data_IF_298664574242
#
_entry.id   IF_298664574242
#
_cell.length_a   1.000
_cell.length_b   1.000
_cell.length_c   1.000
_cell.angle_alpha   90.00
_cell.angle_beta   90.00
_cell.angle_gamma   90.00
#
_symmetry.space_group_name_H-M   'P 1'
#
loop_
_entity.id
_entity.type
_entity.pdbx_description
1 polymer ?
#
# COMPACT_ATOMS: atom_id res chain seq x y z
N UNK A 1 14.47 6.04 4.99
CA UNK A 1 15.28 6.68 6.06
C UNK A 1 16.91 6.26 6.02
N UNK A 2 17.46 7.14 6.37
CA UNK A 2 19.19 6.39 6.37
C UNK A 2 19.82 6.73 5.03
N UNK A 3 19.87 7.89 4.52
CA UNK A 3 20.55 7.88 3.15
C UNK A 3 21.44 8.42 3.38
N UNK A 4 22.05 8.70 2.23
CA UNK A 4 22.58 9.92 1.75
C UNK A 4 22.69 10.86 1.30
N UNK A 5 23.70 11.76 1.58
CA UNK A 5 23.26 13.04 0.97
C UNK A 5 22.39 13.87 -0.27
N UNK A 6 22.69 12.73 -1.15
CA UNK A 6 21.99 12.43 -2.62
C UNK A 6 20.75 11.77 -2.35
N UNK A 7 20.08 11.31 -1.55
CA UNK A 7 18.81 10.71 -1.06
C UNK A 7 19.01 9.26 -1.72
N UNK A 8 19.99 8.83 -1.88
CA UNK A 8 20.55 7.25 -2.33
C UNK A 8 20.92 6.44 -1.14
N UNK A 9 21.28 5.35 -1.01
CA UNK A 9 22.18 3.95 -0.41
C UNK A 9 21.45 4.11 0.71
N UNK A 10 19.80 4.22 0.79
CA UNK A 10 19.03 4.47 2.40
C UNK A 10 19.19 2.78 2.79
N UNK A 11 19.70 2.63 4.39
CA UNK A 11 19.32 1.87 5.08
C UNK A 11 17.61 1.08 5.21
N UNK A 12 17.22 2.26 5.01
CA UNK A 12 15.35 1.44 4.77
C UNK A 12 14.64 2.36 3.66
N UNK A 13 14.08 1.60 3.22
CA UNK A 13 13.19 2.49 1.91
C UNK A 13 13.33 2.66 0.78
N UNK A 14 14.18 2.05 0.11
CA UNK A 14 14.85 2.32 -1.18
C UNK A 14 14.93 1.06 -1.76
N UNK A 15 13.29 1.49 -2.57
CA UNK A 15 12.95 0.45 -4.04
C UNK A 15 13.77 0.47 -5.15
N UNK A 16 14.36 1.68 -5.83
CA UNK A 16 14.92 2.12 -6.68
C UNK A 16 16.40 2.24 -7.07
N UNK A 17 17.47 1.68 -7.88
CA UNK A 17 18.86 2.10 -7.39
C UNK A 17 19.03 3.70 -7.61
N UNK A 18 19.92 4.11 -6.92
CA UNK A 18 21.03 3.47 -6.69
C UNK A 18 21.26 2.70 -5.19
N UNK A 19 21.03 1.84 -4.53
CA UNK A 19 20.95 1.28 -3.70
C UNK A 19 22.40 0.29 -3.06
N UNK A 20 22.17 0.43 -1.35
CA UNK A 20 23.40 -0.31 -1.17
C UNK A 20 23.86 -1.50 -1.64
N UNK A 21 25.18 -1.92 -1.26
CA UNK A 21 25.55 -3.26 -1.72
C UNK A 21 24.74 -4.20 -1.54
N UNK A 22 24.18 -4.29 -0.49
CA UNK A 22 22.86 -5.39 -0.01
C UNK A 22 21.84 -5.73 -0.82
N UNK A 23 21.68 -4.50 -1.84
CA UNK A 23 20.52 -4.47 -2.59
C UNK A 23 19.11 -3.10 -2.06
N UNK A 24 18.50 -3.20 -3.12
CA UNK A 24 16.94 -2.30 -2.95
C UNK A 24 16.43 -3.10 -1.56
N UNK A 25 15.59 -1.78 -1.04
CA UNK A 25 14.37 -2.72 0.03
C UNK A 25 13.30 -2.87 -1.34
N UNK A 26 12.13 -4.18 -0.90
CA UNK A 26 10.89 -3.99 -2.10
C UNK A 26 9.66 -2.99 -2.06
N UNK A 27 9.44 -2.70 -3.08
CA UNK A 27 8.10 -1.17 -2.90
C UNK A 27 7.20 -1.79 -1.52
N UNK A 28 7.46 -2.10 -0.69
CA UNK A 28 6.66 -2.08 0.33
C UNK A 28 6.23 -0.98 1.38
N UNK A 29 5.84 0.40 0.43
CA UNK A 29 5.62 1.01 1.09
C UNK A 29 4.45 2.06 1.39
N UNK A 30 4.03 2.44 2.16
CA UNK A 30 2.34 2.98 2.29
C UNK A 30 2.23 4.41 1.19
N UNK A 31 1.43 3.96 0.04
CA UNK A 31 1.76 5.24 -0.73
C UNK A 31 0.59 6.50 -0.37
N UNK A 32 0.38 7.65 -0.82
CA UNK A 32 -0.17 8.42 -0.11
C UNK A 32 -0.48 9.14 -1.73
N UNK A 33 -1.45 8.89 -2.48
CA UNK A 33 -1.87 9.27 -3.77
C UNK A 33 -2.80 10.20 -4.00
N UNK A 34 -2.67 11.21 -5.01
CA UNK A 34 -4.10 12.22 -5.30
C UNK A 34 -3.83 12.26 -7.11
N UNK A 35 -5.13 12.32 -7.61
CA UNK A 35 -5.57 12.64 -8.92
C UNK A 35 -6.29 14.18 -8.75
N UNK A 36 -5.37 15.13 -9.16
CA UNK A 36 -6.30 16.59 -9.05
C UNK A 36 -6.74 16.82 -10.79
N UNK A 37 -8.01 16.98 -10.85
CA UNK A 37 -8.41 17.02 -12.39
C UNK A 37 -7.96 18.73 -12.84
N UNK A 38 -8.57 18.82 -14.21
CA UNK A 38 -8.16 20.38 -14.58
C UNK A 38 -8.77 21.54 -13.75
N UNK A 39 -7.93 22.41 -13.85
CA UNK A 39 -9.04 23.35 -13.03
C UNK A 39 -10.07 24.39 -13.70
N UNK A 40 -10.73 24.41 -12.97
CA UNK A 40 -12.12 24.63 -13.37
C UNK A 40 -13.49 23.36 -14.70
N UNK A 41 -12.88 22.02 -14.38
CA UNK A 41 -13.47 21.29 -15.18
C UNK A 41 -14.75 20.71 -14.30
N UNK A 42 -14.74 21.33 -13.35
CA UNK A 42 -16.14 20.84 -12.20
C UNK A 42 -16.10 19.28 -11.47
N UNK A 43 -14.88 18.62 -11.36
CA UNK A 43 -14.40 17.56 -11.48
C UNK A 43 -13.85 17.82 -9.75
N UNK A 44 -13.98 16.45 -8.81
CA UNK A 44 -13.82 16.52 -7.80
C UNK A 44 -11.91 15.88 -7.70
N UNK A 45 -11.53 16.58 -6.52
CA UNK A 45 -10.15 15.63 -6.21
C UNK A 45 -10.13 14.28 -5.93
N UNK A 46 -9.25 12.67 -6.08
CA UNK A 46 -9.66 11.81 -5.97
C UNK A 46 -8.21 12.06 -5.20
N UNK A 47 -8.30 10.97 -4.13
CA UNK A 47 -7.01 10.85 -3.06
C UNK A 47 -7.39 9.18 -2.21
N UNK A 48 -6.11 8.99 -1.82
CA UNK A 48 -6.38 7.65 -0.94
C UNK A 48 -4.85 7.65 -0.15
N UNK A 49 -4.81 6.55 0.63
CA UNK A 49 -4.00 6.01 1.20
C UNK A 49 -4.03 4.42 0.74
N UNK A 50 -2.98 3.81 0.07
CA UNK A 50 -2.73 2.91 -0.45
C UNK A 50 -1.58 2.35 0.02
N UNK A 51 -2.22 0.41 1.01
CA UNK A 51 -1.58 -0.41 1.15
C UNK A 51 -1.59 -1.79 0.63
N UNK A 52 -2.02 -1.47 -1.13
CA UNK A 52 -2.11 -2.46 -1.69
C UNK A 52 -0.29 -3.10 -2.09
N UNK A 53 0.46 -2.39 -2.46
CA UNK A 53 1.73 -2.83 -1.96
C UNK A 53 2.49 -3.48 -1.07
N UNK A 54 2.02 -2.85 0.36
CA UNK A 54 2.55 -3.10 1.77
C UNK A 54 2.40 -1.67 2.44
N UNK A 55 3.45 -2.02 3.53
CA UNK A 55 3.24 -0.37 4.39
C UNK A 55 4.59 -0.59 5.06
N UNK A 56 4.93 0.65 5.71
CA UNK A 56 6.19 0.88 6.21
C UNK A 56 6.24 2.16 7.08
N UNK A 57 5.81 3.19 7.02
CA UNK A 57 5.50 4.33 7.90
C UNK A 57 4.05 4.72 7.73
N UNK A 58 3.53 4.98 9.17
CA UNK A 58 2.51 6.12 8.81
C UNK A 58 1.99 6.93 8.25
N UNK A 59 0.62 7.32 7.80
CA UNK A 59 -0.02 8.02 7.41
C UNK A 59 -1.40 8.84 7.36
N UNK A 60 -1.52 10.30 7.12
CA UNK A 60 -2.45 10.99 7.43
C UNK A 60 -2.83 11.67 6.10
N UNK A 61 -3.79 11.54 5.62
CA UNK A 61 -4.23 12.89 4.57
C UNK A 61 -5.57 13.62 5.45
N UNK A 62 -5.24 14.84 5.72
CA UNK A 62 -6.64 15.42 6.28
C UNK A 62 -7.14 16.41 5.52
N UNK A 63 -8.11 16.49 4.51
CA UNK A 63 -8.78 17.58 4.16
C UNK A 63 -9.21 18.74 5.15
N UNK A 64 -8.76 20.45 4.72
CA UNK A 64 -9.23 21.07 5.37
C UNK A 64 -10.64 21.70 5.37
N UNK A 65 -11.51 21.19 4.92
CA UNK A 65 -12.90 20.56 5.27
C UNK A 65 -13.04 19.22 5.79
N UNK A 66 -13.77 19.19 6.53
CA UNK A 66 -14.00 17.55 6.96
C UNK A 66 -15.74 17.50 6.89
N UNK A 67 -16.61 16.48 5.82
CA UNK A 67 -17.79 16.04 5.47
C UNK A 67 -18.01 16.03 4.48
N UNK A 68 -19.39 15.44 3.89
CA UNK A 68 -19.92 15.37 2.67
C UNK A 68 -19.03 14.16 2.24
N UNK A 69 -18.35 13.97 0.89
CA UNK A 69 -17.67 13.21 -0.02
C UNK A 69 -16.26 13.05 0.64
N UNK A 70 -15.88 14.70 1.51
CA UNK A 70 -14.31 14.39 2.12
C UNK A 70 -13.80 13.85 3.43
N UNK A 71 -13.60 12.74 3.25
CA UNK A 71 -12.66 11.70 4.77
C UNK A 71 -11.33 12.23 4.70
N UNK A 72 -11.20 12.41 6.06
CA UNK A 72 -10.29 12.26 6.93
C UNK A 72 -9.55 10.50 6.62
N UNK A 73 -8.37 10.71 5.48
CA UNK A 73 -7.89 8.90 5.73
C UNK A 73 -6.46 8.90 6.97
N UNK A 74 -6.55 7.94 7.35
CA UNK A 74 -5.82 7.93 8.73
C UNK A 74 -5.04 6.33 8.72
N UNK A 75 -3.81 6.17 8.51
CA UNK A 75 -3.52 4.81 8.47
C UNK A 75 -2.07 4.72 9.18
N UNK A 76 -2.23 3.65 10.59
CA UNK A 76 -1.09 4.05 11.23
C UNK A 76 -0.95 2.25 11.85
N UNK A 77 -0.60 1.11 10.82
CA UNK A 77 -0.41 -0.38 11.12
C UNK A 77 1.33 -0.38 11.92
N UNK A 78 0.68 -1.05 12.60
CA UNK A 78 2.23 -1.59 13.73
C UNK A 78 3.32 -2.56 12.96
N UNK A 79 4.20 -2.41 12.21
CA UNK A 79 5.38 -3.40 11.67
C UNK A 79 5.79 -4.92 12.80
N UNK A 80 5.22 -4.49 13.93
CA UNK A 80 4.71 -5.89 14.60
C UNK A 80 3.94 -6.65 14.40
N UNK A 81 2.66 -6.23 13.60
CA UNK A 81 1.61 -6.52 13.59
C UNK A 81 1.64 -7.72 11.87
N UNK A 82 2.53 -7.20 11.52
CA UNK A 82 2.73 -7.59 10.15
C UNK A 82 2.35 -8.96 10.06
N UNK A 83 1.78 -9.63 9.09
CA UNK A 83 1.55 -11.47 9.66
C UNK A 83 2.94 -12.39 9.43
N UNK A 84 2.98 -13.11 9.91
CA UNK A 84 4.16 -14.29 9.29
C UNK A 84 3.61 -15.68 9.21
N UNK A 85 2.58 -15.42 9.11
CA UNK A 85 1.97 -16.93 8.19
C UNK A 85 0.47 -16.10 7.24
N UNK A 86 0.97 -15.97 6.48
CA UNK A 86 -0.30 -15.60 5.16
C UNK A 86 -0.23 -16.84 4.24
N UNK A 87 -0.98 -17.94 4.81
CA UNK A 87 -1.44 -19.22 4.24
C UNK A 87 -0.09 -19.41 3.42
N UNK A 88 -0.08 -19.94 2.06
CA UNK A 88 1.08 -20.01 1.04
C UNK A 88 2.01 -18.68 1.06
N UNK A 89 1.52 -17.85 1.21
CA UNK A 89 2.34 -16.76 0.94
C UNK A 89 4.15 -16.57 2.65
N UNK A 90 3.27 -17.63 3.67
CA UNK A 90 4.25 -17.22 4.49
C UNK A 90 3.76 -15.63 5.15
N UNK A 91 5.43 -16.04 5.21
CA UNK A 91 5.98 -14.23 6.33
C UNK A 91 6.15 -13.31 5.16
N UNK A 92 5.34 -12.46 5.98
CA UNK A 92 5.34 -10.86 4.99
C UNK A 92 6.49 -10.08 5.30
N UNK A 93 6.88 -10.05 6.27
CA UNK A 93 8.16 -8.95 6.95
C UNK A 93 9.15 -9.15 6.21
N UNK A 94 9.76 -7.95 5.58
CA UNK A 94 10.37 -7.12 4.91
C UNK A 94 11.80 -7.00 6.51
N UNK A 95 12.60 -7.89 6.56
CA UNK A 95 13.46 -7.75 7.66
C UNK A 95 15.30 -7.32 7.67
N UNK A 96 15.80 -6.09 7.81
CA UNK A 96 17.12 -6.05 8.09
C UNK A 96 17.72 -5.71 9.56
N UNK A 97 18.58 -6.51 9.43
CA UNK A 97 19.05 -6.44 11.39
C UNK A 97 18.34 -7.00 12.07
N UNK A 98 17.45 -8.61 11.97
CA UNK A 98 16.71 -8.40 12.85
C UNK A 98 15.33 -7.78 13.28
N UNK A 99 15.04 -6.64 12.48
CA UNK A 99 14.14 -6.08 12.69
C UNK A 99 13.08 -5.83 11.26
N UNK A 100 11.42 -5.92 11.67
CA UNK A 100 11.03 -5.49 10.79
C UNK A 100 10.91 -4.24 10.32
N UNK A 101 11.53 -3.84 9.14
CA UNK A 101 11.41 -2.37 8.34
C UNK A 101 9.77 -1.99 7.64
N UNK A 102 9.21 -3.36 6.81
CA UNK A 102 8.53 -2.97 5.96
C UNK A 102 7.59 -4.19 6.41
N UNK A 103 6.39 -4.02 5.56
CA UNK A 103 5.23 -5.46 5.63
C UNK A 103 4.86 -4.91 4.05
N UNK A 104 5.09 -6.09 3.01
CA UNK A 104 4.83 -6.78 1.99
C UNK A 104 3.13 -6.88 2.34
N UNK A 105 2.47 -6.85 1.20
CA UNK A 105 0.76 -6.93 1.02
C UNK A 105 0.93 -8.45 0.27
N UNK A 106 0.25 -9.07 -0.25
CA UNK A 106 0.01 -10.23 -0.59
C UNK A 106 0.47 -10.49 -1.91
N UNK A 107 -0.29 -9.14 -2.25
CA UNK A 107 0.41 -9.26 -3.91
C UNK A 107 1.73 -8.96 -4.03
N UNK A 108 2.27 -8.65 -3.54
CA UNK A 108 4.11 -7.99 -3.09
C UNK A 108 5.08 -9.28 -2.95
N UNK A 109 3.97 -10.14 -2.03
CA UNK A 109 4.76 -11.22 -1.76
C UNK A 109 5.08 -12.24 -3.08
N UNK A 110 3.40 -11.96 -3.48
CA UNK A 110 3.93 -13.02 -4.97
C UNK A 110 4.63 -12.92 -5.77
N UNK A 111 4.53 -11.47 -6.27
CA UNK A 111 5.17 -10.96 -7.46
C UNK A 111 6.95 -10.65 -7.36
N UNK A 112 7.04 -10.22 -6.22
CA UNK A 112 8.50 -9.51 -5.70
C UNK A 112 9.69 -10.23 -6.04
N UNK A 113 10.46 -10.42 -6.41
CA UNK A 113 11.41 -11.07 -6.56
C UNK A 113 12.45 -11.62 -5.30
N UNK A 114 13.25 -13.05 -5.15
CA UNK A 114 13.89 -13.01 -3.99
C UNK A 114 14.97 -11.64 -3.60
N UNK A 115 14.96 -11.62 -2.30
CA UNK A 115 14.81 -12.33 -1.29
C UNK A 115 13.52 -12.09 -0.49
N UNK A 116 12.76 -11.13 -1.05
CA UNK A 116 11.60 -10.37 -0.14
C UNK A 116 10.29 -11.32 -1.03
N UNK A 117 9.73 -11.32 -2.00
CA UNK A 117 8.85 -12.19 -2.40
C UNK A 117 9.40 -13.61 -2.98
N UNK A 118 8.62 -14.22 -3.88
CA UNK A 118 8.44 -15.42 -4.82
C UNK A 118 8.66 -15.07 -6.10
N UNK A 119 8.67 -13.84 -6.37
CA UNK A 119 9.10 -13.74 -8.42
C UNK A 119 8.30 -14.13 -9.09
N UNK A 120 6.83 -14.75 -8.88
CA UNK A 120 5.98 -15.36 -9.44
C UNK A 120 5.64 -14.01 -10.70
N UNK A 121 4.43 -14.57 -11.87
CA UNK A 121 3.34 -13.74 -12.56
C UNK A 121 2.55 -13.84 -11.48
N UNK A 122 2.00 -12.53 -11.81
CA UNK A 122 0.99 -12.04 -11.37
C UNK A 122 -0.48 -13.54 -12.10
N UNK A 123 -0.50 -13.06 -13.20
CA UNK A 123 -1.56 -14.61 -13.71
C UNK A 123 -1.43 -15.69 -13.51
N UNK A 124 -0.73 -16.24 -12.52
CA UNK A 124 -0.20 -17.37 -12.25
C UNK A 124 -0.75 -17.79 -11.10
N UNK A 125 -1.23 -19.05 -10.66
CA UNK A 125 -2.07 -19.53 -9.69
C UNK A 125 -3.27 -18.69 -8.74
N UNK A 126 -2.50 -18.64 -7.68
CA UNK A 126 -3.40 -17.75 -6.67
C UNK A 126 -2.69 -15.87 -7.29
N UNK A 127 -1.88 -15.97 -7.58
CA UNK A 127 -1.53 -14.47 -7.95
C UNK A 127 -2.70 -13.66 -8.48
N UNK A 128 -3.58 -14.16 -9.47
CA UNK A 128 -4.12 -13.59 -10.17
C UNK A 128 -5.44 -13.04 -8.56
N UNK A 129 -5.88 -13.65 -7.81
CA UNK A 129 -6.46 -13.41 -6.73
C UNK A 129 -6.11 -12.25 -5.64
N UNK A 130 -4.91 -12.82 -5.76
CA UNK A 130 -4.19 -11.44 -4.60
C UNK A 130 -3.92 -10.35 -5.30
N UNK A 131 -3.24 -10.12 -6.58
CA UNK A 131 -2.31 -9.27 -7.43
C UNK A 131 -4.32 -8.48 -8.20
N UNK A 132 -5.27 -9.10 -8.66
CA UNK A 132 -6.29 -8.78 -9.40
C UNK A 132 -5.76 -8.14 -10.57
N UNK A 133 -5.33 -8.66 -11.31
CA UNK A 133 -4.71 -8.33 -12.80
C UNK A 133 -5.42 -8.06 -13.74
N UNK A 134 -6.14 -6.71 -14.30
CA UNK A 134 -6.87 -6.43 -15.24
C UNK A 134 -6.30 -6.14 -16.52
N UNK A 135 -6.76 -6.66 -17.54
CA UNK A 135 -7.14 -8.26 -17.65
C UNK A 135 -6.50 -9.32 -17.06
N UNK A 136 -7.15 -10.40 -16.73
CA UNK A 136 -8.93 -10.74 -17.18
C UNK A 136 -9.40 -10.69 -16.21
N UNK A 137 -8.58 -10.13 -15.03
CA UNK A 137 -9.69 -10.29 -13.42
C UNK A 137 -10.81 -8.97 -13.72
N UNK A 138 -12.06 -9.26 -13.62
CA UNK A 138 -12.80 -8.11 -13.31
C UNK A 138 -12.88 -7.60 -11.36
N UNK A 139 -13.20 -6.30 -11.04
CA UNK A 139 -13.26 -5.71 -9.98
C UNK A 139 -14.09 -6.99 -8.87
N UNK A 140 -14.95 -7.19 -9.57
CA UNK A 140 -16.13 -8.15 -8.96
C UNK A 140 -15.25 -9.57 -8.57
N UNK A 141 -15.20 -9.91 -9.23
CA UNK A 141 -14.32 -11.65 -9.17
C UNK A 141 -13.04 -10.98 -8.32
N UNK A 142 -12.07 -10.09 -8.12
CA UNK A 142 -10.83 -10.03 -6.89
C UNK A 142 -11.79 -9.89 -5.83
N UNK A 143 -13.04 -8.88 -5.52
CA UNK A 143 -13.47 -8.60 -4.51
C UNK A 143 -14.29 -10.06 -3.96
N UNK A 144 -14.57 -10.66 -4.59
CA UNK A 144 -15.24 -12.21 -4.54
C UNK A 144 -14.68 -13.54 -4.39
N UNK A 145 -13.50 -13.39 -3.69
CA UNK A 145 -12.04 -13.99 -4.00
C UNK A 145 -10.86 -14.14 -2.61
N UNK A 146 -10.12 -15.06 -2.64
CA UNK A 146 -8.94 -15.17 -1.81
C UNK A 146 -8.46 -14.30 -0.95
N UNK A 147 -8.25 -12.78 -1.77
CA UNK A 147 -7.71 -11.53 -1.05
C UNK A 147 -7.95 -10.75 -0.21
N UNK A 148 -9.65 -10.83 0.10
CA UNK A 148 -10.15 -10.31 0.68
C UNK A 148 -10.58 -11.01 2.38
N UNK A 149 -9.69 -12.34 2.09
CA UNK A 149 -9.84 -13.14 3.37
C UNK A 149 -8.37 -13.36 3.91
N UNK A 150 -7.18 -12.45 3.66
CA UNK A 150 -6.65 -12.68 4.12
C UNK A 150 -5.81 -11.70 5.48
N UNK A 151 -4.80 -12.54 6.01
CA UNK A 151 -4.40 -11.78 7.51
C UNK A 151 -4.26 -10.55 7.25
N UNK A 152 -3.68 -9.82 5.88
CA UNK A 152 -3.07 -8.79 5.89
C UNK A 152 -4.03 -7.74 5.90
N UNK A 153 -5.11 -7.88 4.74
CA UNK A 153 -6.56 -7.43 4.65
C UNK A 153 -7.16 -7.07 5.35
N UNK A 154 -7.75 -7.99 6.56
CA UNK A 154 -8.37 -8.45 8.17
C UNK A 154 -7.28 -7.10 8.74
N UNK A 155 -5.62 -7.09 8.90
CA UNK A 155 -5.24 -6.53 9.78
C UNK A 155 -5.33 -4.86 9.31
N UNK A 156 -5.23 -4.31 8.38
CA UNK A 156 -5.47 -3.46 7.36
C UNK A 156 -6.88 -2.50 7.20
N UNK A 157 -7.77 -2.98 6.97
CA UNK A 157 -9.28 -2.87 7.62
C UNK A 157 -9.60 -2.50 8.99
N UNK A 158 -8.66 -3.23 9.89
CA UNK A 158 -9.01 -3.22 11.25
C UNK A 158 -7.99 -1.93 11.71
N UNK A 159 -7.10 -1.78 11.43
CA UNK A 159 -6.14 -0.65 12.04
C UNK A 159 -5.66 0.46 11.35
N UNK A 160 -6.29 0.72 9.89
CA UNK A 160 -6.63 1.10 8.89
C UNK A 160 -8.09 0.98 7.74
N UNK A 161 -9.41 1.47 8.31
CA UNK A 161 -10.59 1.47 7.73
C UNK A 161 -10.80 2.24 6.39
N UNK A 162 -9.71 3.24 6.20
CA UNK A 162 -9.96 4.26 5.37
C UNK A 162 -9.03 4.13 4.72
N UNK A 163 -8.08 3.21 3.85
CA UNK A 163 -7.20 2.77 2.88
C UNK A 163 -7.36 1.65 2.39
N UNK A 164 -7.16 1.55 0.98
CA UNK A 164 -6.82 0.47 0.00
C UNK A 164 -5.98 -0.68 0.82
N UNK A 165 -6.70 -1.73 0.76
CA UNK A 165 -5.73 -2.77 1.80
C UNK A 165 -5.17 -4.06 -0.24
N UNK A 166 -6.42 -3.50 -0.74
CA UNK A 166 -6.04 -4.36 -2.15
C UNK A 166 -6.16 -3.41 -3.59
N UNK A 167 -6.23 -4.19 -4.59
CA UNK A 167 -5.99 -2.95 -5.58
C UNK A 167 -7.93 -2.70 -6.00
N UNK A 168 -8.81 -3.28 -5.70
CA UNK A 168 -10.15 -3.41 -5.79
C UNK A 168 -10.97 -2.94 -4.49
N UNK A 169 -10.43 -2.40 -3.45
CA UNK A 169 -10.73 -2.37 -2.44
C UNK A 169 -11.37 -0.68 -2.34
N UNK A 170 -11.78 -0.16 -2.85
CA UNK A 170 -12.72 1.36 -3.43
C UNK A 170 -13.72 1.49 -2.22
N UNK A 171 -14.40 1.13 -1.59
CA UNK A 171 -15.69 0.92 -0.36
C UNK A 171 -14.40 1.59 1.06
N UNK A 172 -13.14 1.46 0.90
CA UNK A 172 -12.49 1.34 2.08
C UNK A 172 -11.48 2.63 1.63
N UNK A 173 -11.39 2.33 0.44
CA UNK A 173 -9.86 3.33 -0.10
C UNK A 173 -10.18 4.65 -0.49
N UNK A 174 -10.76 4.91 -1.45
CA UNK A 174 -11.05 5.63 -2.36
C UNK A 174 -12.58 6.79 -1.75
N UNK A 175 -11.12 7.92 -1.66
CA UNK A 175 -12.00 9.08 -1.59
C UNK A 175 -12.02 10.28 -2.51
N UNK A 176 -12.89 11.37 -2.21
CA UNK A 176 -13.07 12.74 -3.08
C UNK A 176 -13.40 13.90 -2.18
N UNK A 177 -12.89 15.09 -2.65
CA UNK A 177 -13.36 16.76 -2.04
C UNK A 177 -13.51 17.52 -3.48
N UNK A 178 -14.61 18.39 -2.74
CA UNK A 178 -14.13 19.69 -4.36
C UNK A 178 -13.22 19.55 -4.22
N UNK A 179 -13.03 20.75 -5.44
CA UNK A 179 -11.09 21.06 -6.25
C UNK A 179 -10.76 22.35 -5.37
N UNK A 180 -11.79 23.04 -4.61
CA UNK A 180 -11.56 23.85 -3.95
C UNK A 180 -11.18 23.58 -2.46
N UNK A 181 -10.59 22.56 -2.10
CA UNK A 181 -10.11 22.04 -0.69
C UNK A 181 -8.73 22.00 -0.64
N UNK A 182 -7.88 22.54 0.43
CA UNK A 182 -6.52 22.08 0.30
C UNK A 182 -6.47 20.82 1.05
N UNK A 183 -5.09 19.69 0.98
CA UNK A 183 -5.13 18.53 2.02
C UNK A 183 -3.53 19.18 2.70
N UNK A 184 -3.66 18.48 4.03
CA UNK A 184 -2.59 18.49 4.72
C UNK A 184 -1.92 17.02 4.68
N UNK A 185 -0.92 16.50 4.43
CA UNK A 185 -0.22 15.17 4.45
C UNK A 185 0.65 15.28 5.44
N UNK A 186 0.48 14.19 6.44
CA UNK A 186 1.15 13.77 7.87
C UNK A 186 1.90 12.38 7.82
N UNK A 187 3.03 12.40 7.66
CA UNK A 187 4.00 10.77 8.47
C UNK A 187 4.56 11.15 9.59
N UNK A 188 4.46 9.61 9.89
CA UNK A 188 4.86 9.04 11.47
C UNK A 188 4.05 10.01 12.61
N UNK A 189 2.50 9.46 12.73
CA UNK A 189 1.52 9.77 13.20
C UNK A 189 0.74 8.65 14.08
#
# INVERSE_FOLDING_TARGET
>A
MGCDGSGNNCQVGQSVPPCLPTGCDPPAETKVEFFFPQINNGQDVWYDISLVDGYSISAEIKPSRTGGSCTNTRCAVSLDKCPRGEGELGDLRAMKNGKTVMCLAPCKKWNYPAPFGYGRDEQQGNGKWYCCPTPPVSPQECRNNIVVNTKYVDLVHKDCPTAYSYSYDDEAGLHNCPNNVNFEVSFCI
#
